data_IF_508040445595
#
_entry.id   IF_508040445595
#
_cell.length_a   1.000
_cell.length_b   1.000
_cell.length_c   1.000
_cell.angle_alpha   90.00
_cell.angle_beta   90.00
_cell.angle_gamma   90.00
#
_symmetry.space_group_name_H-M   'P 1'
#
loop_
_entity.id
_entity.type
_entity.pdbx_description
1 polymer ?
#
# COMPACT_ATOMS: atom_id res chain seq x y z
N UNK A 1 10.12 -3.57 23.31
CA UNK A 1 9.15 -3.01 22.34
C UNK A 1 8.39 -1.89 22.11
N UNK A 2 8.05 -1.76 23.80
CA UNK A 2 6.76 -0.92 23.82
C UNK A 2 7.50 0.59 23.38
N UNK A 3 8.90 0.90 24.17
CA UNK A 3 9.66 1.89 24.05
C UNK A 3 10.25 3.01 22.57
N UNK A 4 9.54 1.79 21.23
CA UNK A 4 9.92 2.58 20.39
C UNK A 4 8.67 3.76 19.44
N UNK A 5 7.40 4.30 20.73
CA UNK A 5 7.03 4.70 20.24
C UNK A 5 6.76 6.25 21.53
N UNK A 6 7.28 6.09 22.34
CA UNK A 6 7.18 6.93 23.39
C UNK A 6 7.57 8.20 23.80
N UNK A 7 8.72 8.30 22.96
CA UNK A 7 9.68 9.27 22.92
C UNK A 7 9.83 10.76 22.15
N UNK A 8 8.26 11.31 20.70
CA UNK A 8 8.79 11.73 20.02
C UNK A 8 7.49 12.63 19.96
N UNK A 9 7.41 13.87 20.74
CA UNK A 9 6.23 14.73 20.32
C UNK A 9 6.22 15.31 18.64
N UNK A 10 5.34 14.89 18.24
CA UNK A 10 4.96 15.09 16.86
C UNK A 10 3.97 16.96 16.84
N UNK A 11 5.15 17.56 15.73
CA UNK A 11 4.74 18.95 15.63
C UNK A 11 3.38 18.74 14.57
N UNK A 12 3.20 17.42 14.04
CA UNK A 12 1.74 17.35 13.03
C UNK A 12 0.71 16.32 13.97
N UNK A 13 -0.31 16.83 13.86
CA UNK A 13 -1.70 16.16 14.95
C UNK A 13 -1.32 14.54 13.90
N UNK A 14 -1.72 13.22 14.61
CA UNK A 14 -2.03 12.23 13.78
C UNK A 14 -3.11 12.06 12.67
N UNK A 15 -4.40 12.99 13.13
CA UNK A 15 -5.64 12.96 12.29
C UNK A 15 -5.75 14.58 11.21
N UNK A 16 -4.75 14.33 11.17
CA UNK A 16 -4.70 15.69 9.66
C UNK A 16 -5.67 15.30 8.72
N UNK A 17 -6.64 16.41 8.15
CA UNK A 17 -7.52 16.42 6.95
C UNK A 17 -7.19 15.29 5.87
N UNK A 18 -5.65 15.37 4.96
CA UNK A 18 -5.14 14.47 4.45
C UNK A 18 -4.74 13.18 4.87
N UNK A 19 -4.50 12.56 5.94
CA UNK A 19 -5.04 10.86 6.95
C UNK A 19 -6.16 11.01 6.81
N UNK A 20 -7.29 11.49 7.17
CA UNK A 20 -8.74 11.61 6.75
C UNK A 20 -9.18 11.32 5.99
N UNK A 21 -8.67 11.71 5.12
CA UNK A 21 -9.66 11.55 3.70
C UNK A 21 -8.87 10.32 2.69
N UNK A 22 -7.70 9.89 2.93
CA UNK A 22 -6.89 8.89 2.41
C UNK A 22 -7.49 7.69 3.17
N UNK A 23 -7.64 7.57 4.39
CA UNK A 23 -7.55 6.74 5.47
C UNK A 23 -9.10 6.43 5.03
N UNK A 24 -10.35 7.25 4.85
CA UNK A 24 -11.63 7.01 4.67
C UNK A 24 -11.68 6.02 3.03
N UNK A 25 -10.68 7.04 2.02
CA UNK A 25 -10.87 6.19 0.74
C UNK A 25 -10.39 4.61 0.78
N UNK A 26 -9.79 4.55 1.65
CA UNK A 26 -8.86 2.98 1.98
C UNK A 26 -9.63 2.14 2.37
N UNK A 27 -10.28 2.47 3.13
CA UNK A 27 -11.20 1.68 4.16
C UNK A 27 -12.63 1.78 3.10
N UNK A 28 -13.32 2.80 2.62
CA UNK A 28 -14.57 2.24 1.60
C UNK A 28 -14.12 1.23 0.50
N UNK A 29 -12.71 1.83 -0.15
CA UNK A 29 -12.53 0.90 -1.47
C UNK A 29 -11.88 -0.69 -0.61
N UNK A 30 -11.37 -0.85 0.74
CA UNK A 30 -11.37 -2.29 1.09
C UNK A 30 -12.80 -2.99 1.28
N UNK A 31 -13.54 -2.18 1.80
CA UNK A 31 -14.34 -2.86 1.95
C UNK A 31 -15.78 -2.94 0.93
N UNK A 32 -15.64 -2.40 0.15
CA UNK A 32 -16.05 -2.06 -1.20
C UNK A 32 -15.65 -3.55 -1.83
N UNK A 33 -14.61 -4.31 -2.08
CA UNK A 33 -13.78 -5.10 -2.21
C UNK A 33 -13.98 -6.61 -2.35
N UNK A 34 -14.36 -6.10 -0.12
CA UNK A 34 -14.38 -7.68 0.60
C UNK A 34 -15.90 -7.75 0.24
N UNK A 35 -16.67 -7.17 0.10
CA UNK A 35 -18.24 -7.39 -0.22
C UNK A 35 -18.18 -7.98 -1.51
N UNK A 36 -17.79 -7.58 -2.81
CA UNK A 36 -17.80 -7.80 -4.01
C UNK A 36 -17.40 -9.39 -3.99
N UNK A 37 -15.84 -9.38 -3.63
CA UNK A 37 -15.30 -10.52 -3.43
C UNK A 37 -15.95 -11.62 -3.07
N UNK A 38 -16.64 -12.18 -1.66
CA UNK A 38 -17.90 -12.54 -1.01
C UNK A 38 -18.70 -12.77 -1.67
N UNK A 39 -19.22 -11.52 -2.26
CA UNK A 39 -20.86 -11.88 -3.48
C UNK A 39 -20.28 -12.82 -4.52
N UNK A 40 -19.47 -12.70 -4.75
CA UNK A 40 -18.92 -13.51 -6.41
C UNK A 40 -18.62 -14.61 -6.15
N UNK A 41 -18.21 -15.20 -4.62
CA UNK A 41 -17.65 -16.32 -4.94
C UNK A 41 -16.28 -16.93 -4.63
N UNK A 42 -15.34 -15.46 -4.89
CA UNK A 42 -13.89 -15.16 -4.96
C UNK A 42 -13.25 -15.19 -3.74
N UNK A 43 -13.32 -16.51 -2.76
CA UNK A 43 -12.76 -16.85 -1.68
C UNK A 43 -11.18 -16.52 -1.77
N UNK A 44 -10.28 -16.77 -2.57
CA UNK A 44 -9.05 -16.36 -2.69
C UNK A 44 -8.74 -14.95 -2.13
N UNK A 45 -9.38 -14.08 -3.66
CA UNK A 45 -9.22 -12.56 -3.33
C UNK A 45 -10.24 -11.91 -1.99
N UNK A 46 -10.95 -12.57 -1.48
CA UNK A 46 -11.68 -12.16 -0.37
C UNK A 46 -10.58 -12.01 0.86
N UNK A 47 -9.65 -13.31 1.38
CA UNK A 47 -8.38 -13.67 1.88
C UNK A 47 -7.65 -12.49 1.73
N UNK A 48 -7.47 -11.90 0.57
CA UNK A 48 -6.77 -11.50 0.41
C UNK A 48 -7.00 -9.83 0.24
N UNK A 49 -8.26 -9.39 0.21
CA UNK A 49 -9.19 -8.24 0.85
C UNK A 49 -8.82 -7.97 2.57
N UNK A 50 -8.66 -9.24 3.35
CA UNK A 50 -8.12 -9.31 4.64
C UNK A 50 -6.71 -8.97 4.88
N UNK A 51 -6.08 -9.64 4.32
CA UNK A 51 -4.65 -9.45 4.16
C UNK A 51 -4.11 -7.74 3.93
N UNK A 52 -4.90 -6.94 3.19
CA UNK A 52 -4.57 -5.89 2.96
C UNK A 52 -5.27 -5.21 3.97
N UNK A 53 -6.50 -5.38 4.81
CA UNK A 53 -6.53 -4.75 6.13
C UNK A 53 -5.75 -4.90 6.91
N UNK A 54 -5.13 -5.91 7.42
CA UNK A 54 -3.97 -6.28 8.11
C UNK A 54 -2.90 -5.37 7.99
N UNK A 55 -2.51 -5.56 7.13
CA UNK A 55 -1.57 -4.31 6.07
C UNK A 55 -1.52 -2.74 6.31
N UNK A 56 -3.25 -2.18 6.51
CA UNK A 56 -3.85 -1.21 6.83
C UNK A 56 -3.30 -0.74 8.56
N UNK A 57 -4.12 -1.94 9.04
CA UNK A 57 -3.72 -1.63 10.48
C UNK A 57 -2.32 -1.62 10.88
N UNK A 58 -1.53 -2.17 10.39
CA UNK A 58 0.26 -1.88 10.35
C UNK A 58 0.75 -1.11 10.10
N UNK A 59 0.23 -0.21 8.77
CA UNK A 59 0.24 1.11 8.31
C UNK A 59 0.02 1.87 9.35
N UNK A 60 -0.65 1.87 10.04
CA UNK A 60 -1.63 2.73 11.21
C UNK A 60 -0.59 3.03 12.23
N UNK A 61 0.07 2.17 13.03
CA UNK A 61 0.68 1.94 13.59
C UNK A 61 2.06 1.85 13.91
N UNK A 62 2.48 2.15 12.42
CA UNK A 62 3.81 2.86 11.98
C UNK A 62 3.73 4.06 11.74
N UNK A 63 2.36 4.66 10.93
CA UNK A 63 2.28 5.98 11.32
C UNK A 63 2.21 6.90 12.37
N UNK A 64 2.00 5.96 13.05
CA UNK A 64 1.73 6.44 14.78
C UNK A 64 2.55 6.63 15.39
N UNK A 65 3.73 5.72 14.90
CA UNK A 65 4.97 6.12 15.38
C UNK A 65 6.10 6.74 14.81
N UNK A 66 6.12 6.91 13.59
CA UNK A 66 7.03 7.68 12.90
C UNK A 66 6.87 8.82 12.05
N UNK A 67 5.11 8.85 11.99
CA UNK A 67 4.20 10.45 11.13
C UNK A 67 4.77 10.36 10.12
N UNK A 68 4.07 9.19 8.90
CA UNK A 68 4.57 8.90 8.03
C UNK A 68 4.39 10.33 6.82
N UNK A 69 4.99 11.23 6.38
CA UNK A 69 4.30 11.60 5.48
C UNK A 69 2.76 12.15 4.52
N UNK A 70 2.37 13.13 4.18
CA UNK A 70 1.30 12.86 3.44
C UNK A 70 1.53 12.52 2.10
N UNK A 71 2.53 12.78 1.23
CA UNK A 71 2.63 12.14 0.25
C UNK A 71 2.54 10.55 0.38
N UNK A 72 2.94 9.54 1.70
CA UNK A 72 3.29 8.38 1.46
C UNK A 72 2.31 7.92 1.87
N UNK A 73 0.98 8.49 2.92
CA UNK A 73 -0.24 8.10 2.97
C UNK A 73 -1.03 8.13 1.84
N UNK A 74 -0.82 8.96 0.97
CA UNK A 74 -1.51 8.99 -0.26
C UNK A 74 -1.38 8.37 -1.25
N UNK A 75 -0.25 7.95 -1.37
CA UNK A 75 0.97 6.64 -1.99
C UNK A 75 0.00 5.26 -1.67
N UNK A 76 0.22 4.75 -0.02
CA UNK A 76 -0.22 3.79 -0.14
C UNK A 76 -1.93 3.56 -0.09
N UNK A 77 -2.88 4.59 -0.18
CA UNK A 77 -4.15 4.99 -0.46
C UNK A 77 -4.19 4.42 -2.03
N UNK A 78 -3.57 4.97 -2.59
CA UNK A 78 -3.36 5.13 -4.42
C UNK A 78 -2.92 3.31 -4.18
N UNK A 79 -2.05 2.73 -3.64
CA UNK A 79 -1.77 1.44 -4.22
C UNK A 79 -2.87 0.44 -3.69
N UNK A 80 -3.59 0.54 -2.33
CA UNK A 80 -4.83 -0.38 -2.14
C UNK A 80 -5.61 -0.28 -3.01
N UNK A 81 -6.26 0.78 -3.89
CA UNK A 81 -7.16 1.24 -4.44
C UNK A 81 -6.90 0.23 -5.70
N UNK A 82 -5.97 0.80 -6.69
CA UNK A 82 -5.24 0.22 -8.00
C UNK A 82 -5.09 -1.63 -7.54
N UNK A 83 -4.70 -2.02 -6.63
CA UNK A 83 -4.25 -3.11 -5.85
C UNK A 83 -5.72 -4.37 -6.09
N UNK A 84 -6.65 -3.66 -5.25
CA UNK A 84 -7.71 -4.13 -5.30
C UNK A 84 -8.52 -4.10 -6.62
N UNK A 85 -8.64 -2.90 -7.24
CA UNK A 85 -9.01 -3.11 -8.59
C UNK A 85 -8.58 -4.34 -9.35
N UNK A 86 -7.19 -4.47 -9.23
CA UNK A 86 -6.35 -5.36 -10.24
C UNK A 86 -7.32 -6.49 -10.37
N UNK A 87 -7.66 -7.32 -9.05
CA UNK A 87 -8.51 -8.84 -8.45
C UNK A 87 -10.23 -8.74 -9.31
N UNK A 88 -10.43 -7.36 -8.96
CA UNK A 88 -12.16 -7.34 -9.15
C UNK A 88 -12.23 -6.51 -10.39
N UNK A 89 -12.10 -5.68 -11.52
CA UNK A 89 -11.93 -5.00 -12.25
C UNK A 89 -12.01 -6.35 -13.60
N UNK A 90 -13.04 -6.33 -14.19
CA UNK A 90 -12.74 -7.54 -15.27
C UNK A 90 -12.52 -6.61 -16.58
N UNK A 91 -11.74 -7.23 -17.35
CA UNK A 91 -11.46 -6.73 -19.21
C UNK A 91 -12.14 -7.07 -19.73
N UNK A 92 -12.01 -6.32 -21.18
CA UNK A 92 -12.86 -6.39 -21.94
C UNK A 92 -12.09 -8.10 -22.92
N UNK A 93 -12.94 -9.22 -23.81
CA UNK A 93 -12.51 -9.63 -23.96
C UNK A 93 -11.82 -9.95 -25.20
N UNK A 94 -11.05 -9.20 -25.52
CA UNK A 94 -10.51 -8.81 -27.01
C UNK A 94 -9.32 -8.03 -26.38
N UNK A 95 -8.91 -8.22 -25.15
CA UNK A 95 -7.44 -7.79 -24.20
C UNK A 95 -6.63 -8.77 -23.94
N UNK A 96 -5.44 -8.65 -24.24
CA UNK A 96 -4.60 -9.70 -23.81
C UNK A 96 -4.34 -10.10 -22.65
N UNK A 97 -4.85 -11.75 -21.91
CA UNK A 97 -4.68 -11.72 -20.79
C UNK A 97 -3.79 -13.04 -20.55
N UNK A 98 -3.42 -12.94 -18.94
CA UNK A 98 -2.60 -14.76 -18.52
C UNK A 98 -4.10 -15.65 -17.83
N UNK A 99 -4.01 -16.33 -18.71
CA UNK A 99 -4.81 -17.70 -17.87
C UNK A 99 -6.31 -17.14 -18.24
N UNK A 100 -7.72 -18.03 -17.27
CA UNK A 100 -8.64 -18.10 -17.67
C UNK A 100 -9.61 -16.83 -17.41
N UNK A 101 -9.33 -16.51 -16.18
CA UNK A 101 -9.60 -15.32 -15.26
C UNK A 101 -9.37 -13.66 -16.07
N UNK A 102 -10.48 -12.92 -16.53
CA UNK A 102 -10.01 -11.88 -17.19
C UNK A 102 -10.25 -10.47 -16.22
N UNK A 103 -9.41 -10.34 -14.97
CA UNK A 103 -9.50 -9.39 -14.46
C UNK A 103 -8.37 -8.58 -15.04
N UNK A 104 -8.38 -7.49 -14.30
CA UNK A 104 -6.97 -6.71 -14.61
C UNK A 104 -5.76 -6.90 -14.33
N UNK A 105 -5.33 -8.02 -13.12
CA UNK A 105 -4.07 -8.68 -12.76
C UNK A 105 -4.56 -9.51 -13.79
N UNK A 106 -5.19 -9.91 -14.88
CA UNK A 106 -4.65 -10.91 -15.99
C UNK A 106 -3.90 -10.01 -16.98
N UNK A 107 -4.41 -8.94 -17.12
CA UNK A 107 -4.39 -8.08 -18.24
C UNK A 107 -2.59 -7.78 -18.75
N UNK A 108 -2.06 -8.43 -20.24
CA UNK A 108 -1.15 -7.81 -20.17
C UNK A 108 -0.91 -6.64 -21.11
N UNK A 109 -0.12 -5.34 -20.61
CA UNK A 109 0.20 -3.92 -21.15
C UNK A 109 0.85 -4.79 -21.91
N UNK A 110 2.52 -5.13 -22.12
CA UNK A 110 3.21 -6.04 -23.26
C UNK A 110 2.79 -7.74 -23.48
N UNK A 111 2.23 -8.11 -24.19
CA UNK A 111 1.91 -9.25 -24.55
C UNK A 111 3.11 -10.01 -24.03
N UNK A 112 3.13 -11.27 -22.98
CA UNK A 112 4.33 -11.94 -22.52
C UNK A 112 5.41 -11.52 -22.10
N UNK A 113 5.25 -9.62 -21.80
CA UNK A 113 6.54 -9.22 -21.13
C UNK A 113 6.00 -8.56 -19.77
N UNK A 114 4.84 -7.79 -19.61
CA UNK A 114 4.48 -6.87 -19.01
C UNK A 114 2.93 -7.00 -18.26
N UNK A 115 2.66 -7.44 -17.14
CA UNK A 115 1.75 -7.40 -16.77
C UNK A 115 0.89 -6.13 -15.98
N UNK A 116 -0.18 -5.09 -16.13
CA UNK A 116 -0.68 -4.75 -15.21
C UNK A 116 -0.43 -4.92 -13.77
N UNK A 117 -0.50 -6.25 -13.37
CA UNK A 117 0.51 -6.82 -11.98
C UNK A 117 1.30 -6.33 -11.83
N UNK A 118 2.47 -6.13 -12.62
CA UNK A 118 3.88 -6.36 -12.54
C UNK A 118 4.14 -5.11 -11.89
N UNK A 119 3.14 -4.10 -12.54
CA UNK A 119 3.03 -2.40 -12.36
C UNK A 119 2.99 -1.88 -11.03
N UNK A 120 1.48 -2.31 -10.52
CA UNK A 120 1.29 -2.37 -9.60
C UNK A 120 2.15 -2.94 -8.32
N UNK A 121 2.44 -4.27 -8.11
CA UNK A 121 3.56 -4.67 -7.76
C UNK A 121 4.72 -3.87 -7.44
N UNK A 122 5.74 -3.93 -8.35
CA UNK A 122 6.69 -2.48 -8.44
C UNK A 122 6.17 -1.17 -7.75
N UNK A 123 5.11 -0.35 -7.81
CA UNK A 123 4.90 0.48 -7.51
C UNK A 123 4.34 0.46 -6.13
N UNK A 124 3.75 -0.93 -5.26
CA UNK A 124 3.67 -1.27 -3.99
C UNK A 124 5.15 -1.40 -3.52
N UNK A 125 5.88 -2.07 -3.70
CA UNK A 125 7.28 -2.25 -3.71
C UNK A 125 8.26 -1.26 -3.37
N UNK A 126 8.02 -0.11 -4.10
CA UNK A 126 8.57 1.26 -4.26
C UNK A 126 8.04 2.14 -3.41
N UNK A 127 6.77 2.35 -3.12
CA UNK A 127 6.01 2.48 -1.85
C UNK A 127 6.46 2.48 -0.50
N UNK A 128 6.39 1.27 -0.09
CA UNK A 128 7.10 0.30 0.88
C UNK A 128 8.15 0.32 1.67
N UNK A 129 9.09 0.58 0.43
CA UNK A 129 10.52 0.64 0.55
C UNK A 129 10.78 1.94 0.81
N UNK A 130 9.84 3.20 0.65
CA UNK A 130 9.86 4.34 1.42
C UNK A 130 9.58 4.61 2.18
N UNK A 131 8.50 4.00 3.01
CA UNK A 131 7.85 3.62 4.33
C UNK A 131 8.92 3.13 5.09
N UNK A 132 9.92 2.00 4.83
CA UNK A 132 10.93 1.65 5.51
C UNK A 132 11.98 2.66 5.51
N UNK A 133 12.46 3.76 4.28
CA UNK A 133 12.94 4.89 4.18
C UNK A 133 12.62 5.37 5.59
N UNK A 134 11.62 5.85 5.78
CA UNK A 134 10.94 7.34 6.68
C UNK A 134 11.00 6.59 8.13
N UNK A 135 10.72 5.50 8.50
CA UNK A 135 10.97 4.30 9.86
C UNK A 135 12.39 4.54 9.94
N UNK A 136 13.39 4.19 9.25
CA UNK A 136 14.87 4.37 9.29
C UNK A 136 15.28 5.58 10.03
N UNK A 137 14.98 6.77 8.79
CA UNK A 137 15.30 8.25 9.26
C UNK A 137 15.06 8.68 10.75
N UNK A 138 13.54 8.52 11.14
CA UNK A 138 13.56 8.58 12.63
C UNK A 138 14.13 7.98 13.48
N UNK A 139 14.06 6.41 13.20
CA UNK A 139 14.85 5.45 14.26
C UNK A 139 16.22 6.36 14.13
N UNK A 140 16.96 6.57 13.39
CA UNK A 140 18.41 7.50 14.04
C UNK A 140 18.17 8.75 13.91
N UNK A 141 17.45 9.44 13.85
CA UNK A 141 17.69 10.75 14.21
C UNK A 141 17.03 10.69 15.86
N UNK A 142 16.27 9.89 16.28
CA UNK A 142 16.53 9.32 18.05
C UNK A 142 17.43 9.18 18.39
N UNK A 143 18.39 8.70 17.95
CA UNK A 143 19.72 8.33 18.70
C UNK A 143 20.69 9.01 18.31
N UNK A 144 20.41 10.78 17.89
CA UNK A 144 21.03 11.92 17.08
C UNK A 144 22.15 11.47 15.83
N UNK A 145 21.78 10.72 15.23
CA UNK A 145 22.33 10.52 13.77
C UNK A 145 21.38 10.73 12.37
N UNK A 146 21.35 11.93 11.41
CA UNK A 146 20.80 12.13 10.14
C UNK A 146 21.22 11.37 9.37
N UNK A 147 20.42 10.59 9.00
CA UNK A 147 20.66 9.90 7.40
C UNK A 147 20.22 10.86 6.14
N UNK A 148 21.21 10.68 5.35
CA UNK A 148 20.41 10.95 3.73
C UNK A 148 20.20 10.12 3.08
N UNK A 149 19.09 10.14 2.13
CA UNK A 149 18.96 9.54 1.12
C UNK A 149 19.48 9.07 0.57
N UNK A 150 20.24 7.67 0.11
CA UNK A 150 20.53 7.17 -1.37
C UNK A 150 20.19 6.55 -1.54
N UNK A 151 20.70 6.06 -3.51
CA UNK A 151 20.31 5.17 -3.79
C UNK A 151 20.28 3.61 -3.34
N UNK A 152 21.69 3.46 -2.82
CA UNK A 152 22.07 2.21 -1.98
C UNK A 152 21.79 2.05 -1.24
N UNK A 153 20.96 2.90 -0.25
CA UNK A 153 19.84 2.77 1.60
C UNK A 153 18.44 2.67 0.77
N UNK A 154 18.01 3.22 -0.45
CA UNK A 154 16.57 2.89 -0.77
C UNK A 154 16.62 1.34 -1.16
N UNK A 155 17.67 0.85 -1.74
CA UNK A 155 18.22 -0.57 -2.37
C UNK A 155 17.57 -1.62 -1.19
N UNK A 156 18.27 -1.70 -0.33
CA UNK A 156 18.39 -2.38 1.30
C UNK A 156 16.96 -2.49 1.88
N UNK A 157 16.05 -1.77 1.45
CA UNK A 157 14.95 -1.32 2.27
C UNK A 157 13.63 -1.64 1.59
#
# INVERSE_FOLDING_TARGET
>A
MTDFCKEYEHDEPFWNPQVKAASGLTITFLLAAAIISLSSGNDWFFVNAIMMGIVFVIIGYIHHCVRLNNATIWALSGWCVIHMAGGLIPVPATWPIEGDIPVLYSWWLIPDYLKYDNIVHAYGFGVTTWVCWQGLAVGFKRVGATLQPTFGMLLLC
#
